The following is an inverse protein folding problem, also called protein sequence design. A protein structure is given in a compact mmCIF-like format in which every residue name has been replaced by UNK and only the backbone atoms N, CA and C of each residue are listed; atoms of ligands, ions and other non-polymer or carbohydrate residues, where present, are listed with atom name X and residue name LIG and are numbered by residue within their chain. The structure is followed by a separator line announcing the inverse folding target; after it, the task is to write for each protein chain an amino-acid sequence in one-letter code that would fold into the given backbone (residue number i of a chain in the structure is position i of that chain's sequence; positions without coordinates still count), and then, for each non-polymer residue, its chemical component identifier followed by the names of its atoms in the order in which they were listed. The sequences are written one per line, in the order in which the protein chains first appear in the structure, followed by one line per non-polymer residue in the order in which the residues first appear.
data_IF_747578850850
#
_entry.id   IF_747578850850
#
_cell.length_a   1.000
_cell.length_b   1.000
_cell.length_c   1.000
_cell.angle_alpha   90.00
_cell.angle_beta   90.00
_cell.angle_gamma   90.00
#
_symmetry.space_group_name_H-M   'P 1'
#
loop_
_entity.id
_entity.type
_entity.pdbx_description
1 polymer ?
#
# COMPACT_ATOMS: atom_id res chain seq x y z
N UNK A 1 -36.09 36.56 -15.23
CA UNK A 1 -36.19 35.65 -14.06
C UNK A 1 -34.64 35.62 -13.88
N UNK A 2 -34.40 36.43 -12.53
CA UNK A 2 -33.63 36.43 -11.61
C UNK A 2 -33.10 34.94 -10.99
N UNK A 3 -31.81 34.68 -11.61
CA UNK A 3 -31.21 33.27 -10.82
C UNK A 3 -31.12 33.53 -9.67
N UNK A 4 -31.68 33.00 -8.49
CA UNK A 4 -31.18 33.05 -7.47
C UNK A 4 -30.81 31.71 -7.05
N UNK A 5 -29.21 31.88 -6.35
CA UNK A 5 -28.57 30.96 -5.80
C UNK A 5 -29.10 30.53 -4.45
N UNK A 6 -28.86 29.23 -4.34
CA UNK A 6 -29.53 28.88 -2.64
C UNK A 6 -28.04 28.83 -2.33
N UNK A 7 -28.13 29.45 -0.66
CA UNK A 7 -27.12 29.49 0.48
C UNK A 7 -26.51 28.00 0.43
N UNK A 8 -25.23 27.88 0.16
CA UNK A 8 -24.52 26.55 0.40
C UNK A 8 -23.78 27.11 2.03
N UNK A 9 -24.23 27.49 3.00
CA UNK A 9 -23.99 27.22 4.24
C UNK A 9 -24.28 26.29 5.11
N UNK A 10 -23.76 24.87 5.26
CA UNK A 10 -23.51 24.09 5.98
C UNK A 10 -22.19 23.10 5.92
N UNK A 11 -20.97 23.55 5.87
CA UNK A 11 -19.81 23.30 6.22
C UNK A 11 -20.10 23.23 7.92
N UNK A 12 -20.56 21.55 7.89
CA UNK A 12 -20.03 21.61 9.40
C UNK A 12 -18.75 21.65 9.41
N UNK A 13 -18.30 22.43 10.35
CA UNK A 13 -16.82 22.62 10.84
C UNK A 13 -16.15 21.04 11.44
N UNK A 14 -15.40 20.00 10.64
CA UNK A 14 -14.90 19.10 11.23
C UNK A 14 -13.88 19.66 12.26
N UNK A 15 -14.19 19.99 13.50
CA UNK A 15 -13.18 20.05 14.50
C UNK A 15 -12.49 19.13 14.62
N UNK A 16 -11.11 19.41 14.02
CA UNK A 16 -10.17 18.34 14.27
C UNK A 16 -10.25 17.63 15.65
N UNK A 17 -10.50 16.33 16.22
CA UNK A 17 -10.39 15.68 17.08
C UNK A 17 -8.55 16.14 17.76
N UNK A 18 -8.70 17.65 18.58
CA UNK A 18 -7.47 17.69 18.99
C UNK A 18 -7.41 16.22 20.77
N UNK A 19 -7.08 15.73 20.36
CA UNK A 19 -6.62 14.81 21.38
C UNK A 19 -6.52 15.84 22.47
N UNK A 20 -7.23 15.81 24.21
CA UNK A 20 -6.60 17.15 24.58
C UNK A 20 -5.54 16.90 25.26
N UNK A 21 -4.83 17.86 25.48
CA UNK A 21 -3.62 18.11 25.77
C UNK A 21 -3.21 17.86 26.94
N UNK A 22 -3.19 16.47 27.47
CA UNK A 22 -2.89 15.70 28.80
C UNK A 22 -2.30 17.12 29.25
N UNK A 23 -2.99 17.72 30.45
CA UNK A 23 -1.78 18.87 31.16
C UNK A 23 -1.00 18.02 32.27
N UNK A 24 0.31 18.17 31.74
CA UNK A 24 0.94 17.08 32.49
C UNK A 24 1.28 18.07 34.49
N UNK A 25 0.50 18.93 34.61
CA UNK A 25 0.52 19.46 36.33
C UNK A 25 -0.57 18.82 37.16
N UNK A 26 -1.42 17.85 36.37
CA UNK A 26 -2.49 16.70 36.80
C UNK A 26 -2.15 16.44 37.83
N UNK A 27 -2.60 16.00 39.31
CA UNK A 27 -2.31 14.54 39.47
C UNK A 27 -2.25 13.31 38.82
N UNK A 28 -1.75 12.73 38.82
CA UNK A 28 -1.93 11.27 38.47
C UNK A 28 -3.08 10.53 38.94
N UNK A 29 -3.33 10.70 40.09
CA UNK A 29 -4.99 10.21 40.72
C UNK A 29 -5.83 10.96 39.84
N UNK A 30 -5.89 11.58 39.78
CA UNK A 30 -7.11 12.86 39.18
C UNK A 30 -7.23 12.34 37.53
N UNK A 31 -6.13 11.80 36.97
CA UNK A 31 -6.05 11.41 35.56
C UNK A 31 -6.36 10.12 35.79
N UNK A 32 -6.54 9.27 36.61
CA UNK A 32 -7.09 7.69 36.70
C UNK A 32 -8.34 7.53 37.09
N UNK A 33 -8.76 8.97 37.26
CA UNK A 33 -10.67 8.55 37.39
C UNK A 33 -11.47 9.22 36.41
N UNK A 34 -10.36 10.30 35.27
CA UNK A 34 -11.05 10.69 34.03
C UNK A 34 -11.86 9.54 33.42
N UNK A 35 -12.62 10.43 32.72
CA UNK A 35 -13.24 8.82 31.78
C UNK A 35 -12.68 9.05 30.06
N UNK A 36 -11.48 9.87 29.98
CA UNK A 36 -11.07 9.83 28.92
C UNK A 36 -9.87 9.08 28.71
N UNK A 37 -9.28 8.71 30.61
CA UNK A 37 -7.98 7.95 30.90
C UNK A 37 -8.80 6.14 30.80
N UNK A 38 -9.64 6.19 31.04
CA UNK A 38 -10.56 5.09 30.73
C UNK A 38 -10.96 4.55 29.75
N UNK A 39 -10.78 5.83 29.10
CA UNK A 39 -11.14 5.44 27.18
C UNK A 39 -9.87 4.91 26.78
N UNK A 40 -8.74 6.46 27.00
CA UNK A 40 -7.44 5.82 26.53
C UNK A 40 -7.25 4.45 27.01
N UNK A 41 -7.17 3.84 28.37
CA UNK A 41 -6.40 2.76 28.80
C UNK A 41 -7.83 1.34 28.37
N UNK A 42 -8.73 1.59 27.97
CA UNK A 42 -9.58 0.36 27.23
C UNK A 42 -9.44 0.71 26.13
N UNK A 43 -8.76 1.66 24.95
CA UNK A 43 -8.19 1.64 23.47
C UNK A 43 -6.87 1.62 23.86
N UNK A 44 -6.17 1.03 24.60
CA UNK A 44 -4.57 1.28 24.46
C UNK A 44 -4.19 -0.45 23.67
N UNK A 45 -3.48 -0.10 22.87
CA UNK A 45 -2.54 -1.61 22.34
C UNK A 45 -2.61 -2.29 23.55
N UNK A 46 -2.48 -2.74 24.41
CA UNK A 46 -2.01 -3.76 25.61
C UNK A 46 -2.96 -4.41 26.05
N UNK A 47 -4.57 -3.59 26.16
CA UNK A 47 -6.00 -3.71 26.70
C UNK A 47 -6.42 -4.96 26.23
N UNK A 48 -6.20 -4.96 25.18
CA UNK A 48 -6.63 -6.15 24.39
C UNK A 48 -6.13 -8.01 24.22
N UNK A 49 -4.45 -7.59 24.71
CA UNK A 49 -3.68 -8.50 24.74
C UNK A 49 -2.89 -8.88 23.32
N UNK A 50 -1.82 -9.46 23.00
CA UNK A 50 -1.16 -9.60 22.14
C UNK A 50 -1.95 -10.10 21.08
N UNK A 51 -2.63 -10.99 21.21
CA UNK A 51 -3.13 -11.63 19.30
C UNK A 51 -4.57 -11.59 19.59
N UNK A 52 -5.05 -10.29 18.95
CA UNK A 52 -6.89 -10.25 18.33
C UNK A 52 -7.02 -10.72 17.36
N UNK A 53 -8.24 -10.90 17.35
CA UNK A 53 -8.91 -11.37 15.81
C UNK A 53 -8.80 -10.26 15.17
N UNK A 54 -8.65 -10.32 13.91
CA UNK A 54 -8.49 -8.97 12.88
C UNK A 54 -9.56 -8.37 12.36
N UNK A 55 -9.64 -7.43 12.71
CA UNK A 55 -11.57 -6.65 12.43
C UNK A 55 -11.04 -6.39 10.60
N UNK A 56 -12.51 -6.43 9.65
CA UNK A 56 -13.03 -6.05 8.75
C UNK A 56 -12.79 -4.70 8.60
N UNK A 57 -12.14 -4.05 7.73
CA UNK A 57 -12.44 -2.14 8.07
C UNK A 57 -13.85 -2.01 7.54
N UNK A 58 -13.97 -3.04 6.46
CA UNK A 58 -15.62 -2.80 5.87
C UNK A 58 -16.75 -3.86 5.66
N UNK A 59 -17.29 -4.75 6.09
CA UNK A 59 -18.02 -5.58 5.69
C UNK A 59 -19.54 -5.17 5.09
N UNK A 60 -20.14 -6.39 4.20
CA UNK A 60 -21.27 -6.14 2.94
C UNK A 60 -22.17 -5.32 4.26
N UNK A 61 -22.74 -5.94 5.24
CA UNK A 61 -23.14 -5.45 5.92
C UNK A 61 -22.93 -4.03 6.74
N UNK A 62 -22.04 -3.87 6.74
CA UNK A 62 -21.77 -1.95 7.62
C UNK A 62 -20.54 -1.01 7.06
N UNK A 63 -21.23 -0.50 5.65
CA UNK A 63 -19.93 0.08 4.72
C UNK A 63 -19.84 1.35 5.26
N UNK A 64 -20.39 2.19 6.20
CA UNK A 64 -20.43 3.31 6.74
C UNK A 64 -19.16 3.31 8.21
N UNK A 65 -18.43 2.56 8.39
CA UNK A 65 -17.30 2.57 10.00
C UNK A 65 -16.77 3.72 9.29
N UNK A 66 -15.88 4.37 10.45
CA UNK A 66 -15.14 5.71 10.39
C UNK A 66 -13.67 4.93 10.46
N UNK A 67 -12.81 5.50 9.26
CA UNK A 67 -11.28 5.04 9.35
C UNK A 67 -10.71 5.71 10.89
N UNK A 68 -9.99 5.26 10.90
CA UNK A 68 -8.43 5.36 12.66
C UNK A 68 -8.33 6.32 11.97
N UNK A 69 -7.51 7.09 12.37
CA UNK A 69 -6.63 8.08 12.04
C UNK A 69 -5.28 7.38 12.59
N UNK A 70 -4.79 6.90 13.43
CA UNK A 70 -3.58 6.04 13.62
C UNK A 70 -2.95 5.07 12.66
N UNK A 71 -3.89 4.65 11.81
CA UNK A 71 -3.71 3.50 10.81
C UNK A 71 -3.12 4.38 9.45
N UNK A 72 -3.76 5.77 9.57
CA UNK A 72 -2.90 6.20 7.92
C UNK A 72 -1.80 6.80 8.13
N UNK A 73 -1.66 7.30 9.41
CA UNK A 73 0.20 7.49 9.69
C UNK A 73 0.96 6.42 9.06
N UNK A 74 0.94 5.55 9.66
CA UNK A 74 1.82 4.60 9.83
C UNK A 74 2.03 3.77 7.90
N UNK A 75 0.19 4.03 6.94
CA UNK A 75 0.65 3.75 6.19
C UNK A 75 1.95 4.66 5.24
N UNK A 76 1.15 5.95 5.66
CA UNK A 76 1.89 7.23 4.68
C UNK A 76 3.76 7.19 4.62
N UNK A 77 3.81 6.14 6.23
CA UNK A 77 5.26 6.38 6.42
C UNK A 77 5.86 5.35 5.65
N UNK A 78 4.95 3.68 5.17
CA UNK A 78 5.85 3.06 4.54
C UNK A 78 5.60 3.53 3.14
N UNK A 79 4.72 3.91 2.41
CA UNK A 79 4.55 4.29 1.43
C UNK A 79 5.81 5.69 0.81
N UNK A 80 6.18 5.95 1.70
CA UNK A 80 7.34 7.28 1.81
C UNK A 80 8.64 6.29 1.73
N UNK A 81 8.80 5.01 2.24
CA UNK A 81 10.07 4.38 1.69
C UNK A 81 9.97 3.59 0.25
N UNK A 82 8.64 3.52 0.12
CA UNK A 82 8.35 2.70 -0.92
C UNK A 82 8.62 3.74 -2.52
N UNK A 83 8.47 5.21 -2.13
CA UNK A 83 8.20 6.31 -3.19
C UNK A 83 9.81 6.32 -2.93
N UNK A 84 10.35 7.04 -2.48
CA UNK A 84 12.27 6.68 -1.99
C UNK A 84 12.87 5.39 -3.05
N UNK A 85 12.45 4.23 -2.76
CA UNK A 85 13.02 3.15 -3.07
C UNK A 85 13.16 3.50 -4.73
N UNK A 86 11.97 4.04 -5.57
CA UNK A 86 11.78 4.31 -6.56
C UNK A 86 12.52 5.50 -7.35
N UNK A 87 12.95 6.38 -6.27
CA UNK A 87 13.39 7.21 -6.73
C UNK A 87 15.00 6.47 -6.79
N UNK A 88 15.36 5.50 -6.14
CA UNK A 88 16.90 5.00 -5.96
C UNK A 88 17.42 4.33 -6.80
N UNK A 89 16.42 3.70 -7.53
CA UNK A 89 16.36 3.13 -8.63
C UNK A 89 16.12 4.23 -9.90
N UNK A 90 15.87 5.01 -9.91
CA UNK A 90 15.79 6.21 -10.71
C UNK A 90 17.51 6.74 -11.12
N UNK A 91 18.06 6.87 -10.08
CA UNK A 91 19.59 7.40 -9.55
C UNK A 91 20.53 6.41 -10.35
N UNK A 92 20.03 5.13 -10.18
CA UNK A 92 20.78 3.87 -11.07
C UNK A 92 20.84 4.08 -12.48
N UNK A 93 19.22 4.66 -12.63
CA UNK A 93 19.20 4.25 -14.20
C UNK A 93 19.39 5.66 -15.10
N UNK A 94 19.61 6.51 -14.09
CA UNK A 94 20.52 7.81 -14.90
C UNK A 94 21.79 7.50 -15.12
N UNK A 95 22.48 6.77 -14.08
CA UNK A 95 24.18 6.35 -14.16
C UNK A 95 24.53 5.41 -15.43
N UNK A 96 23.55 4.66 -15.78
CA UNK A 96 23.73 3.90 -17.50
C UNK A 96 22.82 4.11 -18.12
N UNK A 97 24.07 4.11 -19.41
CA UNK A 97 23.03 4.74 -20.55
C UNK A 97 22.53 3.48 -21.28
N UNK A 98 22.56 1.85 -20.88
CA UNK A 98 22.12 0.62 -21.46
C UNK A 98 20.85 0.16 -21.35
N UNK A 99 20.32 -0.14 -22.58
CA UNK A 99 18.90 -0.53 -22.54
C UNK A 99 18.70 -2.01 -21.56
N UNK A 100 19.67 -2.91 -21.48
CA UNK A 100 19.89 -3.76 -19.99
C UNK A 100 19.47 -3.00 -18.59
N UNK A 101 20.14 -1.92 -18.62
CA UNK A 101 19.54 -1.25 -16.55
C UNK A 101 18.38 -0.86 -16.97
N UNK A 102 17.36 -0.23 -18.12
CA UNK A 102 16.44 -0.10 -17.91
C UNK A 102 15.44 -1.50 -17.70
N UNK A 103 15.73 -2.73 -18.10
CA UNK A 103 15.08 -3.93 -17.69
C UNK A 103 15.67 -4.33 -16.48
N UNK A 104 16.07 -4.10 -16.15
CA UNK A 104 16.21 -4.40 -14.57
C UNK A 104 15.77 -3.51 -13.70
N UNK A 105 15.64 -2.10 -14.07
CA UNK A 105 14.94 -1.11 -13.57
C UNK A 105 12.98 -1.03 -13.58
N UNK A 106 12.83 -1.66 -14.57
CA UNK A 106 11.23 -2.27 -14.83
C UNK A 106 11.33 -3.08 -13.70
N UNK A 107 12.09 -4.52 -14.05
CA UNK A 107 12.13 -5.76 -13.11
C UNK A 107 11.30 -5.25 -11.65
N UNK A 108 12.62 -4.71 -10.77
CA UNK A 108 12.62 -4.10 -9.62
C UNK A 108 11.57 -3.31 -9.40
N UNK A 109 11.44 -2.05 -10.50
CA UNK A 109 10.41 -1.29 -9.87
C UNK A 109 9.04 -2.35 -10.05
N UNK A 110 8.63 -2.98 -11.08
CA UNK A 110 7.40 -3.73 -10.98
C UNK A 110 7.14 -4.77 -9.56
N UNK A 111 8.37 -5.19 -8.96
CA UNK A 111 8.40 -6.07 -7.83
C UNK A 111 8.13 -5.16 -7.03
N UNK A 112 8.63 -3.85 -6.39
CA UNK A 112 8.60 -3.32 -5.38
C UNK A 112 7.04 -2.40 -5.39
N UNK A 113 6.53 -2.84 -6.76
CA UNK A 113 5.23 -1.55 -6.92
C UNK A 113 4.02 -3.33 -6.52
N UNK A 114 4.26 -3.95 -7.10
CA UNK A 114 3.68 -5.35 -7.00
C UNK A 114 3.06 -5.95 -5.54
N UNK A 115 4.70 -5.84 -4.56
CA UNK A 115 4.47 -5.82 -3.14
C UNK A 115 3.78 -4.75 -2.28
N UNK A 116 4.00 -3.77 -3.02
CA UNK A 116 3.05 -2.22 -2.39
C UNK A 116 1.85 -2.45 -2.43
N UNK A 117 1.36 -2.60 -3.68
CA UNK A 117 -0.03 -3.15 -4.18
C UNK A 117 -0.96 -4.08 -3.33
N UNK A 118 0.53 -5.37 -3.15
CA UNK A 118 -0.33 -6.45 -2.12
C UNK A 118 -0.24 -6.04 -0.54
N UNK A 119 0.00 -4.95 0.22
CA UNK A 119 0.10 -4.51 0.92
C UNK A 119 -1.04 -3.51 1.27
N UNK A 120 -1.18 -2.64 0.15
CA UNK A 120 -2.28 -1.55 0.06
C UNK A 120 -3.65 -2.80 0.09
N UNK A 121 -3.86 -3.52 -0.72
CA UNK A 121 -4.82 -4.32 -0.48
C UNK A 121 -5.14 -5.04 0.44
N UNK A 122 -4.39 -5.41 1.24
CA UNK A 122 -4.34 -6.03 3.00
C UNK A 122 -4.79 -4.91 3.81
N UNK A 123 -4.39 -3.59 3.60
CA UNK A 123 -4.81 -2.81 4.71
C UNK A 123 -5.80 -2.51 3.90
N UNK A 124 -6.08 -2.07 2.80
CA UNK A 124 -8.19 -1.64 2.90
C UNK A 124 -9.05 -2.95 3.19
N UNK A 125 -8.94 -4.08 3.32
CA UNK A 125 -9.39 -4.83 3.80
C UNK A 125 -9.37 -5.17 5.20
N UNK A 126 -8.45 -5.21 5.80
CA UNK A 126 -8.23 -5.36 7.31
C UNK A 126 -7.79 -3.95 7.97
N UNK A 127 -8.33 -3.83 9.20
CA UNK A 127 -7.71 -2.91 10.18
C UNK A 127 -7.88 -3.33 11.57
N UNK A 128 -6.64 -3.25 12.37
CA UNK A 128 -6.15 -3.52 13.82
C UNK A 128 -5.36 -2.37 14.33
N UNK A 129 -5.78 -2.38 15.67
CA UNK A 129 -4.57 -1.79 16.17
C UNK A 129 -3.92 -2.49 17.38
N UNK A 130 -4.22 -3.62 17.45
CA UNK A 130 -3.18 -4.99 18.32
C UNK A 130 -1.78 -4.63 18.00
N UNK A 131 -1.30 -5.43 19.31
CA UNK A 131 0.42 -4.97 19.42
C UNK A 131 1.04 -6.02 18.39
N UNK A 132 0.06 -7.28 17.83
CA UNK A 132 0.88 -8.30 17.00
C UNK A 132 1.19 -7.38 15.61
N UNK A 133 0.12 -6.68 15.74
CA UNK A 133 0.01 -5.68 14.07
C UNK A 133 0.55 -4.61 14.06
N UNK A 134 1.90 -3.96 15.32
CA UNK A 134 2.33 -3.28 15.16
C UNK A 134 3.61 -3.85 15.06
N UNK A 135 3.71 -4.76 16.04
CA UNK A 135 4.99 -5.50 15.64
C UNK A 135 5.69 -6.40 14.09
N UNK A 136 4.22 -7.03 13.25
CA UNK A 136 3.88 -7.18 12.19
C UNK A 136 4.66 -5.85 11.14
N UNK A 137 4.02 -4.97 11.22
CA UNK A 137 4.51 -3.27 10.87
C UNK A 137 5.79 -2.92 10.78
N UNK A 138 6.01 -3.05 12.51
CA UNK A 138 7.32 -3.35 12.65
C UNK A 138 8.71 -3.97 11.53
N UNK A 139 8.60 -5.03 11.38
CA UNK A 139 9.45 -6.16 10.90
C UNK A 139 9.19 -5.90 9.09
N UNK A 140 7.95 -5.69 9.48
CA UNK A 140 7.10 -5.37 7.54
C UNK A 140 8.83 -3.59 7.03
N UNK A 141 8.71 -3.16 8.18
CA UNK A 141 9.55 -1.60 7.70
C UNK A 141 10.59 -2.28 8.05
N UNK A 142 11.56 -2.96 8.27
CA UNK A 142 12.87 -3.67 8.51
C UNK A 142 12.77 -4.30 7.13
N UNK A 143 12.21 -4.85 6.97
CA UNK A 143 11.79 -5.99 5.05
C UNK A 143 11.94 -4.58 4.04
N UNK A 144 11.08 -3.86 4.11
CA UNK A 144 11.17 -2.69 3.02
C UNK A 144 12.63 -1.64 2.92
N UNK A 145 13.09 -1.51 4.18
CA UNK A 145 13.89 -0.84 4.54
C UNK A 145 15.37 -1.60 3.96
N UNK A 146 15.31 -3.00 4.27
CA UNK A 146 16.60 -3.80 3.42
C UNK A 146 16.57 -4.21 1.96
N UNK A 147 14.83 -4.01 1.38
CA UNK A 147 14.67 -3.75 -0.07
C UNK A 147 15.28 -2.29 -0.23
N UNK A 148 15.38 -1.40 0.21
CA UNK A 148 15.72 0.15 0.35
C UNK A 148 16.90 -0.27 0.40
N UNK A 149 17.82 -0.38 0.65
CA UNK A 149 19.21 -0.67 1.13
C UNK A 149 19.83 -1.86 -0.10
N UNK A 150 19.06 -2.32 -1.00
CA UNK A 150 19.75 -2.97 -1.70
C UNK A 150 18.86 -3.25 -3.03
N UNK A 151 18.13 -2.26 -3.26
CA UNK A 151 17.40 -1.92 -4.40
C UNK A 151 18.45 -1.66 -5.66
N UNK A 152 20.11 -0.89 -5.40
CA UNK A 152 20.74 -1.00 -6.45
C UNK A 152 20.97 -2.05 -7.15
N UNK A 153 22.02 -1.43 -8.65
CA UNK A 153 22.59 -2.61 -9.19
C UNK A 153 21.89 -3.35 -10.31
N UNK A 154 22.13 -4.83 -11.23
CA UNK A 154 21.77 -5.52 -11.84
C UNK A 154 20.80 -6.39 -10.33
N UNK A 155 19.80 -7.49 -11.32
CA UNK A 155 19.11 -8.66 -10.08
C UNK A 155 20.76 -10.11 -9.88
N UNK A 156 20.73 -9.92 -10.79
CA UNK A 156 22.24 -11.16 -11.10
C UNK A 156 23.30 -10.23 -10.33
N UNK A 157 23.05 -9.37 -9.95
CA UNK A 157 24.29 -8.60 -8.77
C UNK A 157 24.14 -8.96 -7.33
N UNK A 158 25.56 -8.32 -6.77
CA UNK A 158 26.00 -8.97 -5.07
C UNK A 158 24.75 -8.20 -4.35
N UNK A 159 23.67 -7.25 -5.08
CA UNK A 159 22.88 -6.75 -4.18
C UNK A 159 21.30 -7.88 -4.29
N UNK A 160 21.66 -8.43 -4.95
CA UNK A 160 20.05 -8.81 -5.62
C UNK A 160 19.89 -9.91 -4.37
N UNK A 161 21.12 -11.26 -3.72
CA UNK A 161 20.21 -11.64 -2.74
C UNK A 161 19.82 -11.73 -1.71
N UNK A 162 20.43 -10.16 -1.30
CA UNK A 162 19.51 -9.57 -0.01
C UNK A 162 18.78 -9.23 -0.39
N UNK A 163 18.30 -8.37 -1.16
CA UNK A 163 16.99 -7.74 -1.91
C UNK A 163 15.80 -8.59 -1.70
N UNK A 164 16.82 -10.05 -2.48
CA UNK A 164 15.12 -11.25 -2.44
C UNK A 164 15.26 -11.81 -1.47
N UNK A 165 15.58 -11.61 -0.54
CA UNK A 165 15.72 -12.21 0.99
C UNK A 165 14.94 -11.35 1.78
N UNK A 166 14.69 -9.91 1.24
CA UNK A 166 14.14 -8.59 1.95
C UNK A 166 12.54 -8.62 1.52
N UNK A 167 12.44 -8.87 0.30
CA UNK A 167 10.96 -9.68 -0.39
C UNK A 167 10.38 -10.83 0.10
N UNK A 168 11.67 -11.80 0.31
CA UNK A 168 10.72 -13.00 0.70
C UNK A 168 10.47 -13.20 2.34
N UNK A 169 11.03 -12.39 2.78
CA UNK A 169 10.55 -12.21 4.29
C UNK A 169 9.27 -11.00 4.65
N UNK A 170 9.32 -10.17 3.64
CA UNK A 170 8.09 -9.57 3.69
C UNK A 170 6.63 -10.12 3.18
N UNK A 171 7.19 -11.09 2.21
CA UNK A 171 6.09 -11.60 1.52
C UNK A 171 5.29 -12.58 2.67
N UNK A 172 6.20 -13.00 3.53
CA UNK A 172 6.09 -14.26 4.99
C UNK A 172 5.24 -13.24 5.98
N UNK A 173 5.53 -12.21 6.17
CA UNK A 173 4.81 -11.16 7.28
C UNK A 173 3.28 -11.08 7.52
N UNK A 174 3.39 -11.10 5.20
CA UNK A 174 1.61 -11.07 4.84
C UNK A 174 1.13 -12.45 4.44
N UNK A 175 1.70 -13.60 4.51
CA UNK A 175 1.66 -14.75 4.73
C UNK A 175 1.39 -15.04 5.72
N UNK A 176 1.85 -14.60 7.25
CA UNK A 176 1.60 -14.89 8.60
C UNK A 176 -0.07 -13.60 8.60
N UNK A 177 0.10 -12.50 8.35
CA UNK A 177 -0.98 -11.66 8.49
C UNK A 177 -2.72 -12.26 7.96
N UNK A 178 -2.23 -13.13 7.04
CA UNK A 178 -3.66 -14.47 6.26
C UNK A 178 -3.81 -15.28 6.78
N UNK A 179 -3.44 -15.91 7.35
CA UNK A 179 -3.25 -16.75 8.34
C UNK A 179 -4.02 -16.45 9.53
N UNK A 180 -3.90 -15.54 10.25
CA UNK A 180 -4.42 -14.71 10.95
C UNK A 180 -5.99 -14.85 10.98
N UNK A 181 -5.86 -14.24 9.82
CA UNK A 181 -7.43 -14.03 9.20
C UNK A 181 -8.70 -15.19 8.81
N UNK A 182 -7.86 -16.54 7.92
CA UNK A 182 -8.22 -17.31 7.48
C UNK A 182 -8.73 -17.92 9.03
N UNK A 183 -7.93 -18.50 10.10
CA UNK A 183 -8.47 -18.75 11.30
C UNK A 183 -9.90 -18.12 12.01
N UNK A 184 -9.30 -16.72 12.44
CA UNK A 184 -10.21 -15.96 13.10
C UNK A 184 -11.53 -15.41 12.11
N UNK A 185 -11.68 -15.67 11.11
CA UNK A 185 -12.54 -14.94 10.36
C UNK A 185 -13.20 -15.91 9.23
N UNK A 186 -13.82 -17.16 9.52
CA UNK A 186 -14.42 -18.14 8.94
C UNK A 186 -15.04 -17.98 7.50
N UNK A 187 -15.70 -16.38 7.52
CA UNK A 187 -16.88 -16.41 6.23
C UNK A 187 -15.82 -15.77 4.85
N UNK A 188 -14.53 -15.81 5.28
CA UNK A 188 -13.66 -15.19 4.16
C UNK A 188 -12.77 -15.97 4.17
N UNK A 189 -12.42 -17.25 4.62
CA UNK A 189 -11.37 -18.52 4.34
C UNK A 189 -11.09 -18.62 3.16
N UNK A 190 -11.98 -18.84 2.20
CA UNK A 190 -11.59 -19.32 0.56
C UNK A 190 -11.36 -18.18 0.03
N UNK A 191 -11.70 -17.11 0.20
CA UNK A 191 -10.93 -15.94 -0.65
C UNK A 191 -9.46 -15.36 -0.34
N UNK A 192 -9.53 -15.36 1.10
CA UNK A 192 -8.19 -15.59 2.01
C UNK A 192 -7.03 -16.32 1.80
N UNK A 193 -7.40 -17.57 1.83
CA UNK A 193 -6.54 -18.63 1.90
C UNK A 193 -6.36 -18.44 0.44
N UNK A 194 -6.75 -18.19 -0.63
CA UNK A 194 -6.41 -18.27 -1.89
C UNK A 194 -4.93 -16.60 -2.01
N UNK A 195 -5.59 -15.70 -1.37
CA UNK A 195 -4.88 -14.50 -1.27
C UNK A 195 -2.97 -15.22 -0.75
N UNK A 196 -3.64 -16.04 0.49
CA UNK A 196 -2.22 -16.66 1.22
C UNK A 196 -1.27 -17.42 0.52
N UNK A 197 -1.71 -18.52 -0.30
CA UNK A 197 -1.20 -19.28 -1.61
C UNK A 197 -0.48 -18.56 -2.44
N UNK A 198 -1.26 -16.95 -2.81
CA UNK A 198 -0.54 -16.45 -4.14
C UNK A 198 0.94 -15.75 -3.09
N UNK A 199 1.08 -15.26 -2.37
CA UNK A 199 1.73 -14.37 -1.26
C UNK A 199 3.25 -15.70 -0.97
N UNK A 200 2.40 -16.63 -0.48
CA UNK A 200 3.50 -18.03 0.17
C UNK A 200 4.09 -18.18 -1.04
N UNK A 201 3.48 -18.30 -2.51
CA UNK A 201 4.65 -18.75 -3.77
C UNK A 201 5.27 -17.45 -3.87
N UNK A 202 4.95 -16.17 -3.94
CA UNK A 202 5.78 -14.93 -3.99
C UNK A 202 6.95 -15.02 -2.98
N UNK A 203 6.50 -15.47 -2.00
CA UNK A 203 7.69 -15.72 -0.86
C UNK A 203 9.02 -17.02 -1.01
N UNK A 204 8.20 -17.82 -1.84
CA UNK A 204 9.17 -18.95 -2.21
C UNK A 204 10.46 -18.60 -3.20
N UNK A 205 9.29 -18.26 -4.18
CA UNK A 205 9.98 -17.65 -5.54
C UNK A 205 11.30 -16.80 -5.58
N UNK A 206 10.58 -15.13 -4.12
CA UNK A 206 11.90 -14.85 -3.71
C UNK A 206 12.84 -15.28 -2.95
N UNK A 207 12.60 -16.16 -2.47
CA UNK A 207 13.44 -17.11 -1.17
C UNK A 207 14.71 -17.67 -2.88
N UNK A 208 13.96 -18.68 -3.34
CA UNK A 208 14.76 -19.08 -4.70
C UNK A 208 15.61 -18.52 -5.06
N UNK A 209 15.25 -17.15 -5.85
CA UNK A 209 15.71 -15.96 -6.37
C UNK A 209 16.71 -15.59 -5.49
N UNK A 210 17.02 -15.46 -3.87
CA UNK A 210 18.23 -15.73 -3.46
C UNK A 210 19.26 -16.14 -3.48
N UNK A 211 19.34 -17.63 -4.04
CA UNK A 211 20.44 -18.01 -4.00
C UNK A 211 20.47 -19.14 -5.21
N UNK A 212 19.65 -18.68 -6.49
CA UNK A 212 19.64 -19.31 -7.86
C UNK A 212 20.17 -17.95 -8.29
N UNK A 213 21.78 -17.78 -8.98
CA UNK A 213 22.57 -16.66 -9.80
C UNK A 213 22.20 -16.76 -11.47
N UNK A 214 21.85 -17.80 -11.81
CA UNK A 214 21.71 -18.43 -12.87
C UNK A 214 19.99 -18.09 -13.24
N UNK A 215 19.25 -17.88 -12.44
CA UNK A 215 17.71 -18.06 -12.89
C UNK A 215 16.73 -16.64 -12.02
N UNK A 216 18.06 -15.66 -11.23
CA UNK A 216 17.34 -14.77 -10.17
C UNK A 216 16.83 -13.51 -11.36
N UNK A 217 16.90 -13.20 -12.19
CA UNK A 217 16.38 -12.16 -13.62
C UNK A 217 14.86 -12.49 -13.91
N UNK A 218 14.79 -14.02 -14.10
CA UNK A 218 13.49 -14.85 -14.71
C UNK A 218 12.24 -14.27 -13.54
N UNK A 219 13.18 -15.12 -12.41
CA UNK A 219 12.33 -14.87 -11.13
C UNK A 219 11.94 -13.41 -10.36
N UNK A 220 12.54 -12.54 -10.96
CA UNK A 220 12.48 -11.09 -10.59
C UNK A 220 10.97 -10.76 -11.20
N UNK A 221 10.82 -11.07 -12.65
CA UNK A 221 9.53 -10.64 -13.70
C UNK A 221 8.64 -11.45 -13.22
N UNK A 222 8.66 -13.02 -12.78
CA UNK A 222 7.33 -13.26 -11.76
C UNK A 222 7.18 -12.70 -10.49
N UNK A 223 8.03 -12.13 -9.95
CA UNK A 223 7.72 -11.17 -8.71
C UNK A 223 7.41 -9.87 -9.36
N UNK A 224 8.05 -9.48 -10.20
CA UNK A 224 7.26 -8.02 -10.85
C UNK A 224 5.62 -7.65 -11.38
N UNK A 225 4.92 -9.14 -11.82
CA UNK A 225 3.90 -9.54 -11.91
C UNK A 225 3.16 -9.88 -10.89
N UNK A 226 3.47 -10.20 -10.32
CA UNK A 226 3.19 -11.39 -8.93
C UNK A 226 1.55 -10.34 -8.53
N UNK A 227 1.10 -8.94 -8.39
CA UNK A 227 0.03 -8.78 -8.18
C UNK A 227 -0.70 -8.66 -9.13
N UNK A 228 -0.67 -8.44 -10.26
CA UNK A 228 -1.71 -9.01 -11.55
C UNK A 228 -2.10 -10.29 -11.92
N UNK A 229 -1.07 -11.14 -11.43
CA UNK A 229 -1.31 -12.64 -11.40
C UNK A 229 -2.41 -12.72 -10.60
N UNK A 230 -1.84 -12.12 -9.31
CA UNK A 230 -3.00 -12.91 -7.76
C UNK A 230 -4.44 -11.96 -8.05
N UNK A 231 -4.57 -10.89 -8.71
CA UNK A 231 -5.99 -10.59 -9.23
C UNK A 231 -6.26 -11.05 -9.97
N UNK A 232 -6.11 -11.41 -11.07
CA UNK A 232 -6.41 -12.43 -12.21
C UNK A 232 -6.99 -13.89 -11.79
N UNK A 233 -5.71 -14.56 -11.13
CA UNK A 233 -6.38 -15.82 -10.18
C UNK A 233 -7.53 -15.72 -9.09
N UNK A 234 -7.23 -14.52 -8.69
CA UNK A 234 -8.55 -14.17 -7.69
C UNK A 234 -9.79 -14.02 -7.95
N UNK A 235 -10.00 -13.17 -9.16
CA UNK A 235 -11.19 -13.31 -10.25
C UNK A 235 -11.70 -14.74 -10.76
N UNK A 236 -10.91 -15.29 -11.36
CA UNK A 236 -10.64 -16.09 -12.23
C UNK A 236 -11.39 -17.22 -10.97
N UNK A 237 -10.97 -17.61 -9.46
CA UNK A 237 -10.89 -18.79 -8.56
C UNK A 237 -13.06 -18.36 -8.04
N UNK A 238 -12.83 -16.80 -7.98
CA UNK A 238 -13.84 -16.37 -6.89
C UNK A 238 -15.44 -16.41 -8.13
N UNK A 239 -14.89 -16.21 -9.53
CA UNK A 239 -16.12 -16.22 -10.54
C UNK A 239 -16.29 -18.15 -10.86
N UNK A 240 -15.36 -18.54 -10.43
CA UNK A 240 -15.54 -20.42 -10.64
C UNK A 240 -15.97 -20.53 -9.47
N UNK A 241 -15.97 -20.74 -8.11
CA UNK A 241 -16.02 -20.96 -6.91
C UNK A 241 -17.54 -20.60 -6.95
N UNK A 242 -18.10 -19.17 -7.12
CA UNK A 242 -19.02 -18.32 -7.21
C UNK A 242 -20.36 -19.39 -7.98
N UNK A 243 -19.79 -19.66 -8.77
CA UNK A 243 -21.03 -20.53 -9.94
C UNK A 243 -21.34 -21.84 -9.79
N UNK A 244 -20.47 -22.18 -9.19
CA UNK A 244 -20.56 -24.12 -8.78
C UNK A 244 -20.81 -24.19 -7.21
N UNK A 245 -20.96 -23.34 -6.51
CA UNK A 245 -21.65 -23.19 -4.90
C UNK A 245 -22.34 -22.36 -5.17
N UNK A 246 -23.12 -21.55 -5.84
CA UNK A 246 -24.37 -20.94 -5.79
C UNK A 246 -24.80 -20.99 -7.19
N UNK A 247 -25.19 -21.87 -7.66
CA UNK A 247 -25.47 -21.87 -9.35
C UNK A 247 -26.87 -20.78 -9.41
N UNK A 248 -27.63 -21.35 -8.92
CA UNK A 248 -29.18 -20.22 -8.84
C UNK A 248 -29.32 -19.08 -8.06
N UNK A 249 -28.32 -18.22 -7.62
CA UNK A 249 -28.19 -16.92 -6.85
C UNK A 249 -27.37 -16.16 -7.68
N UNK A 250 -27.87 -14.96 -7.99
CA UNK A 250 -27.33 -13.55 -8.86
C UNK A 250 -25.81 -13.76 -8.29
N UNK A 251 -25.18 -13.39 -9.47
CA UNK A 251 -23.92 -13.61 -9.01
C UNK A 251 -23.09 -12.42 -8.40
N UNK A 252 -23.88 -11.20 -8.26
CA UNK A 252 -23.52 -10.23 -6.89
C UNK A 252 -23.56 -11.13 -5.85
N UNK A 253 -25.06 -11.39 -5.63
CA UNK A 253 -25.49 -12.22 -3.97
C UNK A 253 -24.57 -13.34 -3.74
N UNK A 254 -24.03 -14.06 -4.66
CA UNK A 254 -22.85 -15.12 -4.19
C UNK A 254 -21.71 -14.83 -4.21
N UNK A 255 -21.05 -13.69 -4.94
CA UNK A 255 -19.82 -12.76 -4.37
C UNK A 255 -20.05 -12.69 -3.41
N UNK A 256 -21.02 -11.41 -2.87
CA UNK A 256 -21.20 -11.37 -1.45
C UNK A 256 -20.94 -11.77 -0.38
N UNK A 257 -21.26 -13.76 -0.42
CA UNK A 257 -20.75 -14.40 0.10
C UNK A 257 -19.68 -14.94 0.82
N UNK A 258 -18.65 -14.64 -0.29
CA UNK A 258 -17.42 -15.38 -0.91
C UNK A 258 -16.68 -14.28 -0.90
N UNK A 259 -16.62 -12.99 -0.64
CA UNK A 259 -15.56 -12.11 -0.99
C UNK A 259 -16.09 -10.95 0.07
N UNK A 260 -14.53 -10.31 0.19
CA UNK A 260 -14.97 -9.78 1.24
C UNK A 260 -14.57 -7.83 0.21
N UNK A 261 -15.40 -7.15 1.24
CA UNK A 261 -15.41 -5.43 -0.10
C UNK A 261 -13.82 -5.00 0.14
N UNK A 262 -13.55 -4.46 -0.81
CA UNK A 262 -12.54 -3.57 -0.76
C UNK A 262 -12.80 -2.35 -0.11
N UNK A 263 -12.12 -1.41 0.89
CA UNK A 263 -12.66 0.18 1.35
C UNK A 263 -11.74 0.51 0.01
N UNK A 264 -12.76 1.16 -0.88
CA UNK A 264 -12.18 1.74 -2.41
C UNK A 264 -11.94 3.03 -2.06
N UNK A 265 -12.54 3.63 -1.37
CA UNK A 265 -11.84 5.43 -1.13
C UNK A 265 -10.47 5.19 -0.41
N UNK A 266 -10.39 4.59 0.80
CA UNK A 266 -9.15 4.24 1.11
C UNK A 266 -7.95 3.78 0.35
N UNK A 267 -8.58 2.69 -0.14
CA UNK A 267 -7.49 2.27 -1.35
C UNK A 267 -7.05 3.25 -2.62
N UNK A 268 -7.93 3.81 -3.30
CA UNK A 268 -7.61 4.95 -4.46
C UNK A 268 -7.10 6.55 -3.76
N UNK A 269 -7.43 6.93 -1.86
CA UNK A 269 -6.74 7.57 -1.27
C UNK A 269 -4.95 7.06 -0.82
N UNK A 270 -4.83 5.82 -0.75
CA UNK A 270 -3.17 5.62 -0.48
C UNK A 270 -2.70 5.68 -1.77
N UNK A 271 -3.67 5.26 -2.67
CA UNK A 271 -2.69 5.08 -4.13
C UNK A 271 -2.54 6.67 -4.55
N UNK A 272 -3.62 7.63 -4.24
CA UNK A 272 -3.30 8.72 -4.93
C UNK A 272 -2.24 9.63 -4.17
N UNK A 273 -1.73 9.32 -2.72
CA UNK A 273 -0.69 9.70 -1.70
C UNK A 273 0.18 9.25 -2.08
N UNK A 274 0.66 7.87 -2.85
CA UNK A 274 1.50 7.24 -3.11
C UNK A 274 2.20 7.79 -4.46
N UNK A 275 1.35 8.22 -5.01
CA UNK A 275 1.82 8.29 -6.28
C UNK A 275 2.33 10.28 -6.43
N UNK A 276 1.27 10.66 -5.81
CA UNK A 276 2.04 12.27 -4.95
C UNK A 276 3.28 12.26 -4.44
N UNK A 277 3.62 10.99 -3.96
CA UNK A 277 4.69 10.85 -2.91
C UNK A 277 5.93 10.63 -4.02
N UNK A 278 6.02 9.71 -4.55
CA UNK A 278 6.43 9.43 -6.41
C UNK A 278 6.61 10.88 -6.71
N UNK A 279 6.10 11.47 -7.55
CA UNK A 279 5.90 12.65 -8.07
C UNK A 279 6.68 13.61 -7.57
N UNK A 280 6.13 13.81 -6.12
CA UNK A 280 7.34 14.90 -5.15
C UNK A 280 8.89 14.41 -5.07
N UNK A 281 9.22 13.52 -5.05
CA UNK A 281 10.62 12.28 -5.20
C UNK A 281 10.94 12.72 -6.56
N UNK A 282 10.28 12.69 -7.58
CA UNK A 282 11.15 13.03 -8.73
C UNK A 282 11.30 14.56 -9.32
N UNK A 283 10.77 15.36 -8.78
CA UNK A 283 10.59 16.50 -8.39
C UNK A 283 11.98 16.41 -7.69
N UNK A 284 11.64 16.52 -6.82
CA UNK A 284 13.67 16.36 -5.99
C UNK A 284 14.07 15.89 -6.80
N UNK A 285 14.53 14.81 -7.79
CA UNK A 285 15.39 14.08 -8.90
C UNK A 285 15.77 15.27 -9.76
N UNK A 286 14.54 16.34 -10.25
CA UNK A 286 15.54 17.41 -10.83
C UNK A 286 16.15 18.37 -10.56
N UNK A 287 15.57 18.69 -8.94
CA UNK A 287 16.28 19.88 -8.38
C UNK A 287 17.81 19.56 -7.59
N UNK A 288 17.99 18.28 -7.72
CA UNK A 288 19.11 17.63 -6.96
C UNK A 288 20.09 17.05 -8.05
N UNK A 289 21.53 18.08 -8.11
CA UNK A 289 22.46 17.78 -8.93
C UNK A 289 22.00 18.30 -10.04
N UNK A 290 21.44 19.58 -10.60
CA UNK A 290 20.82 19.75 -11.66
C UNK A 290 22.14 19.93 -13.01
N UNK A 291 23.26 20.50 -12.70
CA UNK A 291 24.24 20.38 -13.75
C UNK A 291 24.95 19.32 -14.36
N UNK A 292 24.98 18.25 -13.39
CA UNK A 292 25.84 16.88 -14.01
C UNK A 292 24.84 16.48 -15.25
N UNK A 293 25.32 16.33 -16.37
CA UNK A 293 25.65 16.01 -17.48
C UNK A 293 24.87 17.21 -18.70
N UNK A 294 24.71 17.94 -17.59
CA UNK A 294 24.45 19.39 -18.68
C UNK A 294 25.85 20.31 -19.42
N UNK A 295 26.08 20.28 -20.88
CA UNK A 295 27.40 20.98 -20.65
C UNK A 295 26.75 22.57 -21.16
N UNK A 296 25.72 23.03 -21.10
CA UNK A 296 25.10 24.73 -21.07
C UNK A 296 23.93 24.59 -20.11
N UNK A 297 24.05 25.76 -19.51
CA UNK A 297 22.93 26.24 -18.26
C UNK A 297 21.39 26.26 -18.99
N UNK A 298 21.42 26.77 -20.50
CA UNK A 298 20.25 27.05 -21.37
C UNK A 298 19.83 25.44 -21.11
N UNK A 299 20.36 24.41 -21.64
CA UNK A 299 19.97 22.89 -21.63
C UNK A 299 19.24 22.69 -20.56
N UNK A 300 20.35 22.25 -19.27
CA UNK A 300 19.28 22.56 -18.34
C UNK A 300 18.40 22.91 -17.79
N UNK A 301 18.19 24.02 -17.74
CA UNK A 301 16.75 25.02 -17.87
C UNK A 301 15.85 24.63 -18.49
N UNK A 302 16.04 24.48 -20.32
CA UNK A 302 14.88 23.42 -21.04
C UNK A 302 14.98 22.05 -20.49
N UNK A 303 15.84 21.30 -19.88
CA UNK A 303 15.16 20.07 -19.75
C UNK A 303 14.18 19.80 -18.68
N UNK A 304 14.49 20.63 -17.17
CA UNK A 304 14.04 21.19 -16.18
C UNK A 304 12.39 21.41 -16.24
N UNK A 305 11.90 22.52 -17.15
CA UNK A 305 10.98 23.09 -17.63
C UNK A 305 10.47 21.78 -18.13
N UNK A 306 10.48 21.52 -19.28
CA UNK A 306 10.28 20.01 -19.48
C UNK A 306 9.88 18.60 -18.70
N UNK A 307 10.54 18.83 -18.05
CA UNK A 307 10.65 17.60 -16.87
C UNK A 307 9.42 17.91 -15.95
N UNK A 308 9.32 19.06 -15.46
CA UNK A 308 8.17 19.80 -14.61
C UNK A 308 6.70 19.50 -15.67
N UNK A 309 6.68 20.20 -16.47
CA UNK A 309 5.52 19.91 -17.50
C UNK A 309 5.14 18.72 -17.27
N UNK A 310 6.08 18.08 -18.06
CA UNK A 310 5.54 16.63 -17.77
C UNK A 310 4.37 15.79 -16.03
N UNK A 311 5.61 16.31 -15.54
CA UNK A 311 5.21 16.25 -14.06
C UNK A 311 3.95 16.79 -13.82
N UNK A 312 3.57 17.97 -14.08
CA UNK A 312 2.32 18.50 -13.86
C UNK A 312 1.11 18.06 -14.53
N UNK A 313 1.47 18.08 -15.98
CA UNK A 313 0.85 16.78 -17.07
C UNK A 313 0.14 15.48 -16.30
N UNK A 314 1.37 14.37 -15.92
CA UNK A 314 0.72 13.28 -15.32
C UNK A 314 -0.05 13.42 -13.87
N UNK A 315 0.40 14.76 -13.18
CA UNK A 315 -0.29 14.89 -12.23
C UNK A 315 -2.35 15.47 -12.43
N UNK A 316 -1.96 16.31 -13.58
CA UNK A 316 -3.10 16.59 -14.22
C UNK A 316 -4.01 15.04 -14.97
N UNK A 317 -3.29 14.55 -15.27
CA UNK A 317 -3.98 13.25 -16.00
C UNK A 317 -4.31 12.08 -14.49
N UNK A 318 -3.63 12.01 -13.61
CA UNK A 318 -4.13 11.12 -12.60
C UNK A 318 -5.18 11.89 -11.96
N UNK A 319 -5.06 12.80 -11.48
CA UNK A 319 -5.85 13.39 -10.20
C UNK A 319 -7.36 14.31 -10.37
N UNK A 320 -7.05 14.82 -11.98
CA UNK A 320 -8.04 16.16 -12.08
C UNK A 320 -8.71 15.60 -13.18
N UNK A 321 -8.37 14.91 -14.18
CA UNK A 321 -9.09 14.49 -15.71
C UNK A 321 -10.69 13.79 -14.61
N UNK A 322 -10.46 13.25 -13.76
CA UNK A 322 -11.90 12.42 -13.56
C UNK A 322 -11.80 12.77 -12.04
N UNK A 323 -12.80 12.99 -11.24
CA UNK A 323 -13.55 12.78 -10.15
C UNK A 323 -14.54 12.01 -10.50
N UNK A 324 -14.78 10.61 -10.90
CA UNK A 324 -16.31 10.23 -10.84
C UNK A 324 -16.81 9.78 -9.31
N UNK A 325 -17.75 9.88 -8.95
CA UNK A 325 -18.44 10.12 -7.46
C UNK A 325 -18.02 8.64 -7.23
N UNK A 326 -17.86 8.15 -5.71
CA UNK A 326 -17.57 6.43 -5.41
C UNK A 326 -19.11 5.88 -6.29
N UNK A 327 -20.03 6.56 -5.65
CA UNK A 327 -21.10 6.33 -6.11
C UNK A 327 -21.15 5.40 -7.56
N UNK A 328 -20.17 6.05 -8.70
CA UNK A 328 -20.73 5.61 -10.06
C UNK A 328 -19.19 4.55 -10.34
N UNK A 329 -18.42 4.62 -9.40
CA UNK A 329 -17.18 3.54 -10.21
C UNK A 329 -18.48 1.94 -10.04
N UNK A 330 -17.40 1.61 -11.08
CA UNK A 330 -17.80 0.09 -11.51
C UNK A 330 -17.20 -0.80 -10.71
N UNK A 331 -16.73 -0.70 -9.40
CA UNK A 331 -16.27 -1.69 -8.21
C UNK A 331 -17.25 -2.23 -7.58
N UNK A 332 -18.07 -1.16 -7.40
CA UNK A 332 -19.46 -1.76 -6.77
C UNK A 332 -20.58 -2.47 -7.39
#
# INVERSE_FOLDING_TARGET
PTLVFPDMASTSEMTPLIHPRIDMTTPLADLASSSHYKDFLQNAWFSFGIWQPPRLRRDWNTLRNEDSNHIRSMNAFFDTLFAISITHLGFELRKSQNTAALWHWVEKFGTIVSLWLSTADYSSRFDNDDLSHKLFWGLYGIGVLGMLMHCTGPPAGPNGPNFSLCISGVYLLLVLHYIRVVVYLPRCRIFVTTLLLCHLVCSAVAFAAAYTDEYREHLFWVLALSYPWTVLILLTLTGITSRLLYPNLDAFLARKRIDIPLHIEFHIGRFSSFIMMVLGQLAIAIAVHPEQGFQSKSGLYASAVVAFFLLVTMKLFLFDVDYYDVDDHAIR
#
